data_IF_447144806990
#
_entry.id   IF_447144806990
#
_cell.length_a   1.000
_cell.length_b   1.000
_cell.length_c   1.000
_cell.angle_alpha   90.00
_cell.angle_beta   90.00
_cell.angle_gamma   90.00
#
_symmetry.space_group_name_H-M   'P 1'
#
loop_
_entity.id
_entity.type
_entity.pdbx_description
1 polymer ?
#
# COMPACT_ATOMS: atom_id res chain seq x y z
N UNK A 1 23.27 1.48 4.06
CA UNK A 1 22.08 2.19 3.06
C UNK A 1 21.44 3.02 4.02
N UNK A 2 21.09 4.23 3.25
CA UNK A 2 20.33 5.37 4.11
C UNK A 2 19.19 5.19 3.26
N UNK A 3 18.13 4.91 4.29
CA UNK A 3 16.97 5.06 3.85
C UNK A 3 16.27 6.55 3.32
N UNK A 4 15.53 6.44 2.02
CA UNK A 4 14.91 7.60 1.97
C UNK A 4 13.59 8.20 1.68
N UNK A 5 13.12 8.52 3.15
CA UNK A 5 11.97 8.53 3.48
C UNK A 5 11.55 9.60 2.65
N UNK A 6 10.65 9.56 2.16
CA UNK A 6 9.64 10.75 1.39
C UNK A 6 8.32 11.21 2.34
N UNK A 7 7.99 12.04 2.68
CA UNK A 7 6.64 12.86 3.20
C UNK A 7 5.55 12.55 1.96
N UNK A 8 4.25 11.64 2.26
CA UNK A 8 3.49 11.80 1.39
C UNK A 8 2.33 12.05 1.60
N UNK A 9 1.73 12.13 2.85
CA UNK A 9 0.20 12.73 3.21
C UNK A 9 0.76 12.80 4.85
N UNK A 10 -0.67 13.56 5.06
CA UNK A 10 -0.40 13.07 6.51
C UNK A 10 -1.18 12.17 7.44
N UNK A 11 -1.02 11.97 8.71
CA UNK A 11 -1.53 10.43 9.66
C UNK A 11 -3.28 11.01 9.56
N UNK A 12 -3.82 11.86 9.44
CA UNK A 12 -5.17 11.53 9.60
C UNK A 12 -6.06 11.68 7.95
N UNK A 13 -4.88 11.71 6.80
CA UNK A 13 -5.54 11.50 5.79
C UNK A 13 -5.85 10.15 5.53
N UNK A 14 -5.46 8.78 6.44
CA UNK A 14 -6.11 7.60 6.15
C UNK A 14 -6.39 7.20 7.25
N UNK A 15 -7.93 7.19 7.76
CA UNK A 15 -8.31 6.60 8.65
C UNK A 15 -8.20 5.17 9.08
N UNK A 16 -7.89 4.75 10.09
CA UNK A 16 -8.11 3.48 10.77
C UNK A 16 -8.84 2.56 10.19
N UNK A 17 -8.63 1.57 9.67
CA UNK A 17 -9.30 0.38 9.08
C UNK A 17 -9.46 0.92 6.93
N UNK A 18 -8.76 2.20 7.11
CA UNK A 18 -9.29 1.89 5.57
C UNK A 18 -7.81 2.48 4.68
N UNK A 19 -7.90 2.70 3.02
CA UNK A 19 -6.95 2.87 2.44
C UNK A 19 -6.77 4.09 1.45
N UNK A 20 -5.98 4.79 1.13
CA UNK A 20 -5.72 5.73 0.52
C UNK A 20 -5.11 5.83 -0.61
N UNK A 21 -5.23 6.36 -1.98
CA UNK A 21 -4.26 6.10 -2.90
C UNK A 21 -3.23 7.30 -3.01
N UNK A 22 -2.10 7.21 -2.83
CA UNK A 22 -1.06 8.77 -3.17
C UNK A 22 -0.44 8.38 -4.27
N UNK A 23 0.30 9.30 -5.04
CA UNK A 23 0.90 9.00 -6.57
C UNK A 23 2.74 9.44 -5.84
N UNK A 24 3.43 8.87 -5.83
CA UNK A 24 5.00 9.41 -5.63
C UNK A 24 5.67 9.45 -6.47
N UNK A 25 6.65 10.12 -7.13
CA UNK A 25 7.69 9.91 -8.25
C UNK A 25 6.84 9.09 -9.28
N UNK A 26 5.78 9.09 -9.93
CA UNK A 26 5.43 8.50 -10.75
C UNK A 26 4.34 7.28 -10.20
N UNK A 27 4.93 6.90 -9.04
CA UNK A 27 4.54 5.51 -8.97
C UNK A 27 2.79 5.64 -7.94
N UNK A 28 2.15 4.91 -8.19
CA UNK A 28 0.93 4.88 -7.23
C UNK A 28 0.79 3.98 -6.40
N UNK A 29 0.74 4.67 -5.26
CA UNK A 29 0.55 3.72 -3.91
C UNK A 29 -0.84 3.37 -3.09
N UNK A 30 -0.70 2.31 -2.82
CA UNK A 30 -1.89 2.26 -1.60
C UNK A 30 -1.04 2.56 -0.12
N UNK A 31 -2.08 3.50 0.27
CA UNK A 31 -1.67 3.75 1.88
C UNK A 31 -2.45 2.79 2.72
N UNK A 32 -2.69 1.80 3.55
CA UNK A 32 -3.38 0.84 4.34
C UNK A 32 -3.14 1.29 5.66
N UNK A 33 -4.26 2.21 6.40
CA UNK A 33 -3.87 2.04 8.05
C UNK A 33 -4.72 0.78 8.90
N UNK A 34 -3.66 -0.32 9.21
CA UNK A 34 -4.58 -0.91 10.34
C UNK A 34 -3.47 -0.86 11.86
N UNK A 35 -4.76 -0.92 12.18
CA UNK A 35 -4.84 -0.45 13.98
C UNK A 35 -3.82 0.67 14.14
N UNK A 36 -3.54 1.49 13.49
CA UNK A 36 -2.70 3.03 13.22
C UNK A 36 -1.35 2.25 13.15
N UNK A 37 -1.35 1.81 12.37
CA UNK A 37 0.01 1.17 11.58
C UNK A 37 -0.01 1.07 10.23
N UNK A 38 0.74 1.92 9.57
CA UNK A 38 0.57 2.16 7.96
C UNK A 38 1.68 1.20 7.27
N UNK A 39 1.37 1.00 6.16
CA UNK A 39 1.45 -0.22 5.20
C UNK A 39 1.34 0.37 4.10
N UNK A 40 2.52 0.23 3.21
CA UNK A 40 2.36 0.70 1.85
C UNK A 40 2.58 -0.31 0.64
N UNK A 41 1.94 -0.37 -0.56
CA UNK A 41 1.76 -1.04 -1.40
C UNK A 41 1.24 -0.53 -2.73
N UNK A 42 2.32 -0.97 -3.94
CA UNK A 42 1.71 -0.79 -5.34
C UNK A 42 0.05 -0.33 -5.05
N UNK A 43 -0.53 0.38 -5.62
CA UNK A 43 -2.17 0.46 -6.06
C UNK A 43 -2.38 -0.21 -7.68
N UNK A 44 -1.85 -1.02 -7.19
CA UNK A 44 -2.14 -2.22 -8.30
C UNK A 44 -2.14 -3.71 -8.59
N UNK A 45 -3.17 -4.30 -8.66
CA UNK A 45 -3.49 -5.71 -8.72
C UNK A 45 -2.77 -6.59 -9.61
N UNK A 46 -2.28 -7.07 -9.41
CA UNK A 46 -1.24 -7.83 -10.11
C UNK A 46 -1.98 -9.13 -10.82
N UNK A 47 -3.40 -9.44 -10.74
CA UNK A 47 -4.06 -9.96 -11.62
C UNK A 47 -4.83 -9.26 -12.66
N UNK A 48 -5.27 -8.60 -12.46
CA UNK A 48 -6.03 -7.55 -13.94
C UNK A 48 -5.44 -6.20 -13.96
N UNK A 49 -4.47 -5.42 -12.81
CA UNK A 49 -3.64 -4.12 -13.62
C UNK A 49 -4.98 -3.19 -12.76
N UNK A 50 -5.82 -3.64 -12.33
CA UNK A 50 -7.40 -2.57 -11.41
C UNK A 50 -6.55 -1.69 -10.12
N UNK A 51 -6.74 -0.79 -9.89
CA UNK A 51 -6.58 -0.32 -8.50
C UNK A 51 -6.86 -1.15 -7.42
N UNK A 52 -5.98 -1.30 -6.22
CA UNK A 52 -6.23 -1.79 -4.90
C UNK A 52 -6.82 -0.78 -4.02
N UNK A 53 -6.05 0.55 -4.26
CA UNK A 53 -6.45 1.62 -2.80
C UNK A 53 -8.12 1.35 -2.55
N UNK A 54 -8.95 1.30 -3.77
CA UNK A 54 -10.53 1.49 -3.17
C UNK A 54 -10.87 0.06 -3.30
N UNK A 55 -10.22 -0.75 -2.87
CA UNK A 55 -10.97 -2.01 -1.94
C UNK A 55 -10.74 -2.07 -1.14
N UNK A 56 -11.61 -3.31 -0.30
CA UNK A 56 -11.76 -3.19 1.03
C UNK A 56 -10.92 -3.43 1.79
N UNK A 57 -10.04 -2.92 3.28
CA UNK A 57 -8.92 -3.62 3.88
C UNK A 57 -9.94 -4.39 5.04
N UNK A 58 -9.35 -5.58 5.60
CA UNK A 58 -9.36 -6.40 6.48
C UNK A 58 -8.78 -7.04 7.23
N UNK A 59 -8.33 -6.62 8.25
CA UNK A 59 -7.54 -6.70 8.80
C UNK A 59 -6.09 -6.29 8.46
N UNK A 60 -4.71 -6.95 7.72
CA UNK A 60 -4.22 -7.02 7.05
C UNK A 60 -4.19 -7.47 6.05
N UNK A 61 -5.46 -7.47 5.34
CA UNK A 61 -5.72 -8.27 3.92
C UNK A 61 -6.38 -7.24 3.46
N UNK A 62 -5.84 -6.68 1.77
CA UNK A 62 -6.39 -5.30 1.21
C UNK A 62 -7.12 -6.71 0.04
N UNK A 63 -8.77 -6.91 -0.24
CA UNK A 63 -9.17 -6.99 -1.27
C UNK A 63 -9.61 -6.32 -2.30
N UNK A 64 -8.97 -6.70 -3.66
CA UNK A 64 -9.03 -6.22 -5.01
C UNK A 64 -10.51 -6.22 -5.20
N UNK A 65 -11.09 -4.87 -5.47
CA UNK A 65 -12.97 -5.02 -5.85
C UNK A 65 -13.31 -5.86 -6.97
N UNK A 66 -12.17 -5.72 -7.47
CA UNK A 66 -13.20 -6.41 -9.37
C UNK A 66 -13.09 -7.56 -8.95
N UNK A 67 -12.35 -8.85 -8.61
CA UNK A 67 -12.55 -10.11 -8.69
C UNK A 67 -12.12 -10.49 -7.35
N UNK A 68 -11.88 -9.70 -6.21
CA UNK A 68 -11.53 -10.82 -4.62
C UNK A 68 -10.73 -11.24 -4.72
N UNK A 69 -9.38 -10.66 -5.38
CA UNK A 69 -7.89 -11.23 -5.13
C UNK A 69 -7.34 -10.49 -3.67
N UNK A 70 -6.70 -11.58 -2.96
CA UNK A 70 -6.65 -10.38 -1.93
C UNK A 70 -4.95 -10.76 -1.50
N UNK A 71 -4.46 -9.45 -0.72
CA UNK A 71 -3.05 -9.13 -0.83
C UNK A 71 -2.59 -8.39 0.85
N UNK A 72 -1.41 -9.64 1.43
CA UNK A 72 -1.19 -9.20 2.65
C UNK A 72 -0.64 -7.85 2.93
N UNK A 73 -0.98 -6.54 3.34
CA UNK A 73 -0.41 -5.17 3.09
C UNK A 73 1.10 -4.68 3.83
N UNK A 74 1.01 -6.12 4.74
CA UNK A 74 2.20 -5.95 5.30
C UNK A 74 4.01 -6.62 4.35
N UNK A 75 3.44 -7.22 3.33
CA UNK A 75 5.05 -7.33 2.95
C UNK A 75 4.26 -8.00 0.66
N UNK A 76 2.77 -7.69 0.94
CA UNK A 76 2.73 -8.02 -0.50
C UNK A 76 1.96 -9.22 -1.14
N UNK A 77 2.20 -10.23 -0.59
CA UNK A 77 2.12 -11.44 -0.76
C UNK A 77 1.12 -11.64 -1.00
N UNK A 78 0.77 -12.51 -2.03
CA UNK A 78 -1.16 -13.17 -2.26
C UNK A 78 -1.63 -13.78 -1.20
N UNK A 79 -2.92 -13.47 -0.79
CA UNK A 79 -3.31 -14.13 0.00
C UNK A 79 -4.74 -15.81 -0.12
N UNK A 80 -4.98 -14.56 -1.80
CA UNK A 80 -6.40 -14.94 -2.36
C UNK A 80 -6.22 -14.90 -3.42
N UNK A 81 -6.60 -16.59 -4.23
CA UNK A 81 -7.01 -15.92 -6.09
C UNK A 81 -7.90 -14.98 -6.43
N UNK A 82 -8.32 -14.85 -7.50
CA UNK A 82 -7.34 -14.89 -8.71
C UNK A 82 -5.77 -14.15 -8.70
N UNK A 83 -5.28 -14.20 -8.29
CA UNK A 83 -3.73 -13.30 -8.23
C UNK A 83 -3.30 -14.08 -7.84
N UNK A 84 -2.00 -14.25 -8.93
CA UNK A 84 -1.24 -15.42 -8.94
C UNK A 84 0.45 -14.63 -8.66
N UNK A 85 0.49 -13.26 -8.50
CA UNK A 85 1.79 -12.90 -8.24
C UNK A 85 1.64 -11.38 -6.99
N UNK A 86 2.92 -11.33 -6.31
CA UNK A 86 2.42 -10.52 -5.15
C UNK A 86 2.73 -9.15 -5.79
N UNK A 87 2.33 -8.29 -5.08
CA UNK A 87 2.16 -6.83 -4.89
C UNK A 87 3.77 -6.43 -4.38
N UNK A 88 4.43 -5.18 -4.84
CA UNK A 88 5.31 -4.65 -4.23
C UNK A 88 4.96 -3.96 -3.10
N UNK A 89 5.93 -4.09 -1.81
CA UNK A 89 5.49 -3.63 -0.49
C UNK A 89 6.44 -2.25 -0.19
N UNK A 90 6.30 -0.97 0.63
CA UNK A 90 7.44 -0.13 0.81
C UNK A 90 7.34 0.11 2.13
N UNK A 91 8.72 0.43 2.75
CA UNK A 91 8.56 0.58 3.86
C UNK A 91 7.53 2.03 4.41
N UNK A 92 6.87 1.94 5.33
CA UNK A 92 6.36 3.05 5.73
C UNK A 92 5.97 3.56 7.16
N UNK A 93 5.92 4.88 7.82
CA UNK A 93 6.05 5.20 8.90
C UNK A 93 5.61 6.46 9.35
N UNK A 94 5.37 6.83 10.48
CA UNK A 94 4.47 8.11 10.96
C UNK A 94 5.71 8.84 11.63
N UNK A 95 6.24 9.90 11.27
CA UNK A 95 7.27 10.91 12.07
C UNK A 95 6.23 12.34 12.05
N UNK A 96 5.76 12.96 13.01
CA UNK A 96 5.25 14.47 13.51
C UNK A 96 4.46 14.07 12.16
N UNK A 97 3.39 13.36 12.80
CA UNK A 97 1.97 13.51 12.05
C UNK A 97 2.11 13.34 10.81
N UNK A 98 3.24 13.18 10.03
CA UNK A 98 3.21 12.73 8.42
C UNK A 98 3.69 11.26 7.87
N UNK A 99 2.91 10.94 7.07
CA UNK A 99 2.91 9.17 6.76
C UNK A 99 4.19 9.52 5.61
N UNK A 100 5.34 8.90 5.59
CA UNK A 100 6.72 9.10 5.03
C UNK A 100 6.86 7.13 4.09
N UNK A 101 7.57 7.32 3.25
CA UNK A 101 7.14 6.21 2.44
C UNK A 101 8.49 6.03 1.87
N UNK A 102 9.89 4.68 2.13
CA UNK A 102 10.64 4.94 1.00
C UNK A 102 10.53 4.05 -0.61
N UNK A 103 10.07 4.59 -0.84
CA UNK A 103 9.72 3.54 -2.77
C UNK A 103 11.62 3.06 -2.84
N UNK A 104 12.58 3.28 -2.49
CA UNK A 104 13.53 3.09 -2.69
C UNK A 104 14.36 4.20 -3.81
N UNK A 105 15.51 3.81 -3.69
CA UNK A 105 16.44 5.35 -4.91
C UNK A 105 16.75 4.20 -5.91
N UNK A 106 15.52 3.79 -6.41
CA UNK A 106 16.03 3.23 -7.82
C UNK A 106 15.60 3.80 -8.97
N UNK A 107 16.55 3.49 -9.39
CA UNK A 107 16.98 3.91 -10.98
C UNK A 107 16.34 2.97 -11.79
N UNK A 108 15.91 2.23 -11.44
CA UNK A 108 14.71 1.09 -12.30
C UNK A 108 14.95 1.42 -13.55
#
# INVERSE_FOLDING_TARGET
MTANYIAVAKAGDVPVGEARVVTVAGTRLALCNVDGQIYAIDDTCTHDDGPLGSGRLNGHAIECPRHGARFDVRDGRVLQMPAAFPVRSYPARIVNDEIQVDIGNENR
#
